data_IF_576240683386
#
_entry.id   IF_576240683386
#
_cell.length_a   1.000
_cell.length_b   1.000
_cell.length_c   1.000
_cell.angle_alpha   90.00
_cell.angle_beta   90.00
_cell.angle_gamma   90.00
#
_symmetry.space_group_name_H-M   'P 1'
#
loop_
_entity.id
_entity.type
_entity.pdbx_description
1 polymer ?
#
# COMPACT_ATOMS: atom_id res chain seq x y z
N UNK A 1 8.56 20.99 -17.35
CA UNK A 1 9.58 21.34 -17.27
C UNK A 1 11.35 20.80 -17.40
N UNK A 2 11.24 19.65 -17.95
CA UNK A 2 12.33 18.94 -17.88
C UNK A 2 12.46 18.85 -19.45
N UNK A 3 11.26 18.86 -20.26
CA UNK A 3 11.36 19.26 -21.81
C UNK A 3 12.39 20.62 -22.15
N UNK A 4 11.67 21.85 -21.34
CA UNK A 4 12.41 22.95 -21.53
C UNK A 4 14.14 23.46 -21.10
N UNK A 5 14.82 22.67 -19.58
CA UNK A 5 15.64 22.14 -19.44
C UNK A 5 16.54 22.01 -20.57
N UNK A 6 16.21 20.75 -21.34
CA UNK A 6 17.01 20.08 -22.28
C UNK A 6 17.26 20.60 -23.70
N UNK A 7 16.30 21.37 -23.80
CA UNK A 7 15.99 21.96 -25.24
C UNK A 7 17.05 23.15 -25.16
N UNK A 8 17.14 23.84 -23.94
CA UNK A 8 18.11 25.00 -23.77
C UNK A 8 19.82 24.45 -23.10
N UNK A 9 19.95 23.17 -22.55
CA UNK A 9 21.45 22.74 -22.13
C UNK A 9 21.59 22.00 -24.00
N UNK A 10 20.89 21.60 -24.76
CA UNK A 10 21.16 21.39 -26.19
C UNK A 10 21.16 22.47 -26.79
N UNK A 11 21.80 23.57 -26.52
CA UNK A 11 22.11 24.96 -27.11
C UNK A 11 20.54 25.06 -28.51
N UNK A 12 19.52 24.48 -28.44
CA UNK A 12 18.39 24.75 -29.29
C UNK A 12 17.73 25.70 -29.60
N UNK A 13 17.69 26.40 -27.85
CA UNK A 13 17.11 27.54 -27.83
C UNK A 13 17.25 28.50 -26.88
N UNK A 14 17.10 29.63 -26.44
CA UNK A 14 17.36 30.82 -25.37
C UNK A 14 16.84 30.23 -24.38
N UNK A 15 16.98 30.42 -22.98
CA UNK A 15 16.22 30.52 -22.09
C UNK A 15 14.48 31.21 -21.91
N UNK A 16 14.72 32.50 -22.42
CA UNK A 16 13.34 33.09 -23.31
C UNK A 16 12.47 32.31 -23.87
N UNK A 17 13.30 31.88 -25.38
CA UNK A 17 12.50 31.20 -26.46
C UNK A 17 11.81 29.89 -25.83
N UNK A 18 12.91 29.08 -24.83
CA UNK A 18 12.34 27.83 -24.11
C UNK A 18 11.19 27.99 -23.04
N UNK A 19 11.40 28.78 -22.31
CA UNK A 19 10.25 29.47 -21.65
C UNK A 19 8.91 29.54 -22.04
N UNK A 20 8.91 30.82 -23.48
CA UNK A 20 7.52 30.93 -24.25
C UNK A 20 6.80 29.64 -24.87
N UNK A 21 7.98 28.98 -25.50
CA UNK A 21 7.13 27.64 -26.24
C UNK A 21 6.80 27.20 -25.06
N UNK A 22 6.98 26.54 -24.20
CA UNK A 22 6.96 25.43 -23.21
C UNK A 22 6.02 25.39 -22.59
N UNK A 23 5.59 26.91 -21.94
CA UNK A 23 4.51 27.45 -20.90
C UNK A 23 5.31 27.27 -19.37
N UNK A 24 6.20 27.50 -19.59
CA UNK A 24 7.19 27.10 -18.08
C UNK A 24 7.34 28.79 -17.68
N UNK A 25 8.16 28.99 -16.00
CA UNK A 25 8.50 30.08 -15.67
C UNK A 25 9.55 31.03 -16.39
N UNK A 26 9.54 31.61 -17.09
CA UNK A 26 11.53 32.23 -17.13
C UNK A 26 12.31 32.03 -15.88
N UNK A 27 12.17 32.88 -15.21
CA UNK A 27 12.93 32.82 -13.69
C UNK A 27 13.35 31.08 -13.47
N UNK A 28 12.18 30.55 -13.45
CA UNK A 28 12.41 29.12 -12.89
C UNK A 28 13.33 28.00 -13.72
N UNK A 29 12.86 28.78 -15.34
CA UNK A 29 13.83 27.76 -16.08
C UNK A 29 15.49 28.20 -15.82
N UNK A 30 15.58 29.57 -15.59
CA UNK A 30 16.48 30.29 -15.35
C UNK A 30 17.36 29.55 -14.01
N UNK A 31 16.53 29.83 -12.91
CA UNK A 31 17.47 29.00 -12.05
C UNK A 31 18.03 27.92 -11.93
N UNK A 32 16.81 27.16 -12.78
CA UNK A 32 17.40 25.51 -13.06
C UNK A 32 18.65 25.21 -13.75
N UNK A 33 18.67 26.08 -15.09
CA UNK A 33 19.41 26.10 -15.95
C UNK A 33 20.90 26.81 -15.50
N UNK A 34 21.24 27.49 -14.30
CA UNK A 34 22.19 28.23 -13.87
C UNK A 34 22.48 27.28 -12.58
N UNK A 35 22.32 26.20 -12.23
CA UNK A 35 22.00 25.08 -11.49
C UNK A 35 22.57 25.72 -9.33
N UNK A 36 20.92 26.59 -9.63
CA UNK A 36 20.80 27.06 -8.35
C UNK A 36 19.24 26.17 -7.97
N UNK A 37 18.83 25.63 -8.29
CA UNK A 37 17.52 24.86 -8.00
C UNK A 37 17.30 23.36 -9.02
N UNK A 38 17.71 22.31 -8.46
CA UNK A 38 17.86 21.07 -8.72
C UNK A 38 16.25 21.08 -9.53
N UNK A 39 16.76 20.18 -11.42
CA UNK A 39 15.31 20.01 -11.95
C UNK A 39 14.12 19.10 -11.38
N UNK A 40 14.58 18.52 -10.69
CA UNK A 40 13.13 17.42 -9.87
C UNK A 40 13.39 18.42 -8.18
N UNK A 41 13.67 19.16 -7.91
CA UNK A 41 13.06 20.16 -6.81
C UNK A 41 11.40 20.06 -6.60
N UNK A 42 11.23 19.30 -5.57
CA UNK A 42 10.07 18.85 -4.78
C UNK A 42 9.89 20.48 -4.19
N UNK A 43 8.62 21.23 -4.58
CA UNK A 43 8.57 22.45 -3.71
C UNK A 43 7.62 22.26 -2.54
N UNK A 44 8.03 22.29 -1.20
CA UNK A 44 7.82 21.90 -0.27
C UNK A 44 8.83 21.42 0.64
N UNK A 45 8.62 21.18 2.25
CA UNK A 45 9.67 20.42 2.83
C UNK A 45 9.44 18.90 2.64
N UNK A 46 10.70 18.74 2.90
CA UNK A 46 11.34 17.73 3.11
C UNK A 46 10.61 16.40 4.40
N UNK A 47 10.23 15.30 3.57
CA UNK A 47 9.56 14.47 4.89
C UNK A 47 10.45 14.38 5.85
N UNK A 48 9.84 14.32 7.28
CA UNK A 48 11.02 14.15 8.72
C UNK A 48 11.87 13.15 8.87
N UNK A 49 11.29 12.29 7.94
CA UNK A 49 12.29 10.90 8.09
C UNK A 49 13.78 10.59 7.04
N UNK A 50 13.77 11.58 6.28
CA UNK A 50 14.38 11.83 4.49
C UNK A 50 14.47 10.27 4.54
N UNK A 51 15.94 10.16 4.24
CA UNK A 51 15.86 8.65 3.50
C UNK A 51 16.00 6.92 4.47
N UNK A 52 15.52 7.12 5.76
CA UNK A 52 15.38 6.28 6.80
C UNK A 52 13.72 5.85 6.44
N UNK A 53 13.03 6.89 5.59
CA UNK A 53 11.53 6.81 5.21
C UNK A 53 11.92 5.24 4.60
N UNK A 54 12.30 5.22 3.26
CA UNK A 54 12.57 4.39 2.58
C UNK A 54 12.93 2.80 3.50
N UNK A 55 13.63 2.46 4.09
CA UNK A 55 14.13 1.45 4.83
C UNK A 55 12.72 0.61 5.59
N UNK A 56 12.24 1.68 6.27
CA UNK A 56 10.83 1.57 7.16
C UNK A 56 9.73 0.92 5.96
N UNK A 57 9.80 1.64 4.77
CA UNK A 57 8.29 0.77 3.67
C UNK A 57 9.36 -0.18 3.43
N UNK A 58 10.60 -0.29 2.98
CA UNK A 58 10.71 -1.85 2.96
C UNK A 58 10.74 -3.09 3.79
N UNK A 59 11.10 -2.87 4.80
CA UNK A 59 10.60 -3.31 6.38
C UNK A 59 9.06 -3.91 6.27
N UNK A 60 8.27 -2.80 6.11
CA UNK A 60 6.36 -2.77 5.87
C UNK A 60 6.18 -3.81 4.95
N UNK A 61 6.51 -3.38 3.55
CA UNK A 61 6.62 -4.19 2.87
C UNK A 61 6.79 -6.05 2.92
N UNK A 62 8.09 -6.20 3.52
CA UNK A 62 8.37 -7.59 3.80
C UNK A 62 7.86 -8.03 5.04
N UNK A 63 6.89 -7.41 5.53
CA UNK A 63 6.27 -8.27 7.09
C UNK A 63 5.22 -8.49 6.24
N UNK A 64 4.70 -7.29 5.32
CA UNK A 64 3.35 -8.01 4.99
C UNK A 64 3.54 -9.29 3.64
N UNK A 65 4.77 -9.35 3.36
CA UNK A 65 4.51 -10.52 2.49
C UNK A 65 4.77 -11.86 2.93
N UNK A 66 5.21 -11.86 4.13
CA UNK A 66 5.21 -12.83 5.45
C UNK A 66 4.00 -13.08 6.29
N UNK A 67 2.77 -12.14 5.65
CA UNK A 67 1.73 -12.04 6.31
C UNK A 67 1.11 -11.60 7.68
N UNK A 68 2.11 -10.45 7.63
CA UNK A 68 1.73 -9.75 8.87
C UNK A 68 1.90 -8.55 8.41
N UNK A 69 0.26 -7.99 8.64
CA UNK A 69 -0.11 -6.64 8.48
C UNK A 69 0.09 -5.43 9.49
N UNK A 70 0.81 -4.21 9.31
CA UNK A 70 0.91 -3.21 10.57
C UNK A 70 -0.60 -2.53 10.39
N UNK A 71 -1.18 -2.53 11.69
CA UNK A 71 -2.45 -1.40 11.52
C UNK A 71 -1.89 0.31 11.75
N UNK A 72 -2.01 1.10 11.80
CA UNK A 72 -2.01 2.73 12.16
C UNK A 72 -1.23 3.00 13.17
N UNK A 73 -1.71 2.37 14.43
CA UNK A 73 -1.28 2.86 15.48
C UNK A 73 0.62 2.36 15.32
N UNK A 74 0.41 0.76 14.96
CA UNK A 74 1.77 -0.03 15.08
C UNK A 74 3.02 1.04 14.56
N UNK A 75 2.52 1.29 12.94
CA UNK A 75 3.40 2.03 12.24
C UNK A 75 3.49 3.19 12.95
N UNK A 76 2.71 3.78 13.92
CA UNK A 76 3.46 5.06 14.24
C UNK A 76 4.59 4.67 15.46
N UNK A 77 4.29 3.91 16.45
CA UNK A 77 4.68 3.00 17.19
C UNK A 77 6.47 2.87 16.91
N UNK A 78 6.52 2.33 15.79
CA UNK A 78 7.91 1.85 14.86
C UNK A 78 8.33 3.10 14.55
N UNK A 79 7.60 4.15 14.28
CA UNK A 79 8.77 5.32 13.54
C UNK A 79 9.23 6.05 14.75
N UNK A 80 8.08 5.72 15.90
CA UNK A 80 8.22 6.56 17.35
C UNK A 80 9.87 5.97 18.19
N UNK A 81 9.23 4.59 17.98
CA UNK A 81 10.73 3.85 18.25
C UNK A 81 12.30 4.29 17.62
N UNK A 82 11.98 4.31 16.29
CA UNK A 82 13.12 4.47 15.41
C UNK A 82 13.58 5.85 15.96
N UNK A 83 12.78 6.78 15.93
CA UNK A 83 13.20 8.71 15.84
C UNK A 83 13.53 8.68 17.14
N UNK A 84 13.18 7.79 17.97
CA UNK A 84 14.17 7.93 19.59
C UNK A 84 15.28 7.24 19.64
N UNK A 85 15.31 6.06 18.73
CA UNK A 85 16.95 5.04 18.90
C UNK A 85 17.61 6.04 17.73
N UNK A 86 17.83 6.09 17.28
CA UNK A 86 18.46 7.40 16.03
C UNK A 86 18.79 8.70 16.23
N UNK A 87 17.97 8.83 17.84
CA UNK A 87 18.29 10.41 17.90
C UNK A 87 17.51 11.17 16.91
N UNK A 88 16.90 10.98 16.03
CA UNK A 88 16.81 11.78 14.90
C UNK A 88 15.55 13.21 15.54
N UNK A 89 16.09 14.49 14.75
CA UNK A 89 15.62 15.96 15.24
C UNK A 89 14.72 15.66 14.24
N UNK A 90 13.30 15.53 14.82
CA UNK A 90 12.03 15.50 13.97
C UNK A 90 11.24 16.52 14.84
N UNK A 91 10.23 16.99 14.08
CA UNK A 91 8.43 17.77 14.37
C UNK A 91 7.78 17.28 15.19
N UNK A 92 8.11 15.73 15.65
CA UNK A 92 6.92 15.01 16.36
C UNK A 92 6.63 15.45 17.80
N UNK A 93 5.30 15.06 18.07
CA UNK A 93 5.32 15.85 19.61
C UNK A 93 6.04 14.18 20.43
N UNK A 94 6.91 14.52 21.52
CA UNK A 94 7.49 13.33 21.87
C UNK A 94 8.23 12.06 21.27
N UNK A 95 8.50 12.62 19.51
CA UNK A 95 9.09 11.43 18.76
C UNK A 95 7.51 11.10 18.07
N UNK A 96 6.61 10.65 18.41
CA UNK A 96 5.60 10.32 17.35
C UNK A 96 5.09 11.19 16.42
N UNK A 97 4.67 10.33 15.47
CA UNK A 97 4.09 10.97 14.64
C UNK A 97 2.74 11.08 14.63
N UNK A 98 2.13 11.89 14.27
CA UNK A 98 0.59 11.84 13.74
C UNK A 98 -0.37 11.37 12.58
N UNK A 99 -1.19 11.44 12.56
CA UNK A 99 -1.93 11.07 11.36
C UNK A 99 -1.56 11.72 10.07
N UNK A 100 -1.67 12.98 10.14
CA UNK A 100 -1.42 13.65 8.76
C UNK A 100 0.31 13.05 8.20
N UNK A 101 0.85 13.15 9.43
CA UNK A 101 2.48 12.25 8.87
C UNK A 101 2.12 10.82 7.77
N UNK A 102 1.04 10.29 8.78
CA UNK A 102 1.06 8.66 8.06
C UNK A 102 -0.01 8.92 6.87
N UNK A 103 -0.74 9.49 6.83
CA UNK A 103 -1.27 10.49 5.35
C UNK A 103 -0.22 10.53 4.45
N UNK A 104 0.42 11.11 4.57
CA UNK A 104 1.38 11.40 3.78
C UNK A 104 2.24 10.08 3.30
N UNK A 105 2.91 10.17 4.19
CA UNK A 105 3.58 9.00 4.23
C UNK A 105 2.97 7.89 3.00
N UNK A 106 1.57 7.55 3.10
CA UNK A 106 1.03 6.44 2.83
C UNK A 106 1.07 6.89 0.99
N UNK A 107 0.77 8.52 1.08
CA UNK A 107 0.22 8.82 -0.53
C UNK A 107 1.65 9.07 -0.86
N UNK A 108 3.07 9.19 -0.16
CA UNK A 108 4.56 8.95 -1.07
C UNK A 108 4.56 8.08 -1.21
N UNK A 109 3.83 6.74 -0.92
CA UNK A 109 4.50 5.30 -0.70
C UNK A 109 3.20 4.50 -0.95
N UNK A 110 2.72 4.44 -2.49
CA UNK A 110 1.86 3.70 -2.77
C UNK A 110 1.30 2.35 -2.68
N UNK A 111 2.90 1.38 -2.77
CA UNK A 111 3.18 0.33 -2.99
C UNK A 111 2.68 -0.21 -1.28
N UNK A 112 2.55 0.45 -0.45
CA UNK A 112 1.57 0.26 0.97
C UNK A 112 0.23 0.69 0.96
N UNK A 113 -0.82 -0.82 1.06
CA UNK A 113 -2.09 -0.30 0.46
C UNK A 113 -3.17 -0.50 2.45
N UNK A 114 -3.53 -0.22 2.54
CA UNK A 114 -4.84 -0.22 3.72
C UNK A 114 -5.63 -1.31 3.14
N UNK A 115 -5.27 -2.51 4.17
CA UNK A 115 -6.49 -3.56 3.66
C UNK A 115 -7.35 -4.09 4.96
N UNK A 116 -8.78 -4.24 4.86
CA UNK A 116 -9.33 -4.63 5.70
C UNK A 116 -8.72 -6.14 5.62
N UNK A 117 -8.50 -6.95 6.50
CA UNK A 117 -8.41 -8.44 6.52
C UNK A 117 -9.88 -9.09 6.62
N UNK A 118 -10.06 -9.39 5.71
CA UNK A 118 -11.29 -10.47 6.07
C UNK A 118 -11.27 -11.58 6.84
N UNK A 119 -12.38 -12.33 7.40
CA UNK A 119 -12.18 -13.48 8.20
C UNK A 119 -12.06 -14.24 7.51
N UNK A 120 -10.58 -14.86 8.18
CA UNK A 120 -10.08 -15.95 7.14
C UNK A 120 -10.91 -17.04 7.84
N UNK A 121 -11.78 -17.52 7.13
CA UNK A 121 -12.35 -19.36 7.45
C UNK A 121 -11.28 -19.93 7.57
N UNK A 122 -11.69 -20.93 8.33
CA UNK A 122 -10.20 -21.78 8.33
C UNK A 122 -9.48 -22.61 7.33
N UNK A 123 -9.77 -22.38 6.41
CA UNK A 123 -9.55 -22.86 4.64
C UNK A 123 -8.73 -22.28 4.14
N UNK A 124 -8.16 -20.78 4.28
CA UNK A 124 -7.50 -20.30 3.90
C UNK A 124 -6.14 -20.43 4.12
N UNK A 125 -5.80 -21.64 5.32
CA UNK A 125 -4.53 -21.96 5.86
C UNK A 125 -4.05 -23.22 5.27
N UNK A 126 -5.01 -24.12 4.55
CA UNK A 126 -4.50 -25.13 3.82
C UNK A 126 -3.54 -24.92 2.80
N UNK A 127 -2.54 -26.21 2.65
CA UNK A 127 -2.08 -26.62 1.73
C UNK A 127 -2.38 -26.67 0.43
N UNK A 128 -2.36 -25.63 -0.68
CA UNK A 128 -3.15 -25.61 -2.05
C UNK A 128 -2.85 -27.32 -2.70
N UNK A 129 -1.97 -27.90 -2.58
CA UNK A 129 -2.02 -29.42 -2.72
C UNK A 129 -2.73 -29.86 -1.80
N UNK A 130 -2.63 -30.12 -0.69
CA UNK A 130 -3.82 -30.95 0.10
C UNK A 130 -4.97 -30.71 -0.71
N UNK A 131 -5.76 -29.42 -0.16
CA UNK A 131 -6.96 -28.89 -1.11
C UNK A 131 -6.95 -29.35 -2.88
N UNK A 132 -6.32 -29.33 -3.66
CA UNK A 132 -6.51 -30.19 -4.84
C UNK A 132 -6.07 -31.81 -4.55
N UNK A 133 -5.61 -31.91 -3.59
CA UNK A 133 -5.42 -33.59 -3.81
C UNK A 133 -6.91 -34.11 -3.23
N UNK A 134 -7.67 -33.28 -2.08
CA UNK A 134 -8.91 -33.95 -1.72
C UNK A 134 -9.92 -33.43 -2.32
N UNK A 135 -9.77 -32.53 -3.43
CA UNK A 135 -10.93 -32.25 -4.94
C UNK A 135 -10.63 -33.11 -5.59
N UNK A 136 -9.74 -33.37 -6.14
CA UNK A 136 -9.20 -34.49 -7.37
C UNK A 136 -10.19 -35.70 -7.44
N UNK A 137 -10.41 -36.62 -6.00
CA UNK A 137 -11.71 -37.83 -6.44
C UNK A 137 -12.95 -37.41 -6.38
N UNK A 138 -12.95 -35.60 -6.23
CA UNK A 138 -14.40 -35.85 -6.29
C UNK A 138 -14.69 -35.21 -7.46
N UNK A 139 -13.88 -34.86 -8.11
CA UNK A 139 -14.26 -34.00 -9.40
C UNK A 139 -14.20 -35.77 -10.24
N UNK A 140 -13.47 -36.50 -10.39
CA UNK A 140 -13.12 -37.66 -10.97
C UNK A 140 -14.74 -38.46 -10.81
N UNK A 141 -15.59 -38.50 -9.82
CA UNK A 141 -16.53 -38.98 -9.34
C UNK A 141 -17.95 -38.00 -9.99
N UNK A 142 -17.47 -37.42 -10.03
CA UNK A 142 -18.73 -35.80 -10.74
C UNK A 142 -18.52 -36.72 -12.39
N UNK A 143 -17.54 -36.60 -12.98
CA UNK A 143 -17.08 -36.56 -14.04
C UNK A 143 -17.38 -38.28 -14.62
N UNK A 144 -17.28 -39.36 -13.76
CA UNK A 144 -17.81 -40.70 -13.75
C UNK A 144 -19.19 -40.82 -13.90
N UNK A 145 -20.18 -40.34 -12.97
CA UNK A 145 -21.44 -39.63 -12.93
C UNK A 145 -22.35 -38.55 -13.98
N UNK A 146 -21.51 -38.90 -14.47
CA UNK A 146 -21.77 -37.23 -15.48
C UNK A 146 -22.82 -36.02 -15.16
N UNK A 147 -22.67 -35.80 -14.26
CA UNK A 147 -23.15 -34.86 -13.32
C UNK A 147 -22.73 -33.35 -13.01
N UNK A 148 -21.22 -33.27 -13.75
CA UNK A 148 -20.12 -32.19 -13.24
C UNK A 148 -20.88 -31.11 -13.08
N UNK A 149 -21.10 -30.80 -14.70
CA UNK A 149 -21.95 -29.75 -15.37
C UNK A 149 -23.06 -29.95 -14.95
N UNK A 150 -24.10 -30.31 -14.17
CA UNK A 150 -25.55 -29.97 -14.04
C UNK A 150 -25.35 -29.70 -12.07
N UNK A 151 -25.26 -28.37 -12.14
CA UNK A 151 -25.45 -27.77 -10.81
C UNK A 151 -26.89 -28.59 -10.27
N UNK A 152 -28.42 -28.60 -11.01
CA UNK A 152 -29.51 -28.67 -10.40
C UNK A 152 -29.65 -30.31 -9.53
N UNK A 153 -28.57 -30.72 -9.57
CA UNK A 153 -28.28 -32.69 -9.79
C UNK A 153 -27.25 -32.59 -8.62
N UNK A 154 -26.44 -31.38 -7.68
CA UNK A 154 -25.64 -31.31 -6.60
C UNK A 154 -26.13 -30.81 -5.78
N UNK A 155 -26.39 -31.44 -4.62
CA UNK A 155 -27.54 -31.03 -3.28
C UNK A 155 -26.64 -30.67 -2.44
N UNK A 156 -26.41 -29.21 -2.14
CA UNK A 156 -26.36 -29.27 -0.71
C UNK A 156 -26.31 -29.93 0.61
N UNK A 157 -25.84 -30.37 1.56
CA UNK A 157 -26.21 -30.96 2.43
C UNK A 157 -25.99 -30.63 3.86
N UNK A 158 -25.13 -29.52 3.90
CA UNK A 158 -25.17 -28.85 4.82
C UNK A 158 -25.96 -28.23 6.09
N UNK A 159 -25.94 -28.14 7.42
CA UNK A 159 -26.58 -27.90 8.58
C UNK A 159 -26.50 -26.15 9.06
N UNK A 160 -27.52 -25.46 8.88
CA UNK A 160 -27.12 -24.03 9.17
C UNK A 160 -28.33 -24.30 10.80
N UNK A 161 -27.57 -23.68 11.43
CA UNK A 161 -27.49 -23.57 13.16
C UNK A 161 -28.76 -22.22 13.05
N UNK A 162 -29.68 -22.30 13.39
CA UNK A 162 -30.39 -20.53 14.00
C UNK A 162 -30.58 -21.04 14.92
N UNK A 163 -30.30 -19.68 15.68
CA UNK A 163 -30.27 -19.22 17.19
C UNK A 163 -31.35 -18.94 17.55
N UNK A 164 -32.79 -19.61 18.04
CA UNK A 164 -34.17 -19.39 18.26
C UNK A 164 -34.03 -18.50 19.61
N UNK A 165 -33.22 -18.56 20.57
CA UNK A 165 -33.28 -17.51 21.74
C UNK A 165 -33.22 -15.83 21.77
N UNK A 166 -34.05 -15.32 21.78
CA UNK A 166 -33.66 -14.02 21.90
C UNK A 166 -32.91 -13.26 22.58
N UNK A 167 -32.53 -14.19 23.68
CA UNK A 167 -31.62 -13.28 24.52
C UNK A 167 -29.74 -13.72 24.39
N UNK A 168 -29.38 -14.85 23.06
CA UNK A 168 -28.18 -15.04 22.61
C UNK A 168 -28.16 -13.88 21.12
N UNK A 169 -29.09 -13.70 20.92
CA UNK A 169 -29.38 -12.71 19.59
C UNK A 169 -28.79 -11.47 19.84
N UNK A 170 -29.14 -10.54 20.80
CA UNK A 170 -28.77 -9.11 21.06
C UNK A 170 -27.20 -9.25 22.13
N UNK A 171 -26.75 -10.06 22.07
CA UNK A 171 -24.86 -9.88 21.62
C UNK A 171 -24.31 -10.22 20.31
N UNK A 172 -25.24 -10.27 19.33
CA UNK A 172 -24.35 -10.07 18.38
C UNK A 172 -24.30 -8.69 17.41
N UNK A 173 -24.72 -7.91 17.69
CA UNK A 173 -25.12 -6.35 17.30
C UNK A 173 -24.14 -5.14 18.25
N UNK A 174 -23.65 -5.64 18.91
CA UNK A 174 -22.08 -5.08 19.85
C UNK A 174 -21.20 -5.73 19.58
#
# INVERSE_FOLDING_TARGET
MKDAFNAVMGKKMSTYAAAKHLGVGHKALWFITTGKIPINAHQGRSPDLGHSEQEMVDCILLMADWGWGFSAEEVRDVVQDFVKTNKIETQFAEGRPGEDWLWGFLQRHRKISRRTTEHLSRGGKEDPEIIQHWFQPLLEQLEKSGVKDMPDQIYNTDKTGFETDPKLDCMRHL
#
